data_IF_584414534606
#
_entry.id   IF_584414534606
#
_cell.length_a   1.000
_cell.length_b   1.000
_cell.length_c   1.000
_cell.angle_alpha   90.00
_cell.angle_beta   90.00
_cell.angle_gamma   90.00
#
_symmetry.space_group_name_H-M   'P 1'
#
loop_
_entity.id
_entity.type
_entity.pdbx_description
1 polymer ?
#
# COMPACT_ATOMS: atom_id res chain seq x y z
N UNK A 1 13.48 4.70 35.88
CA UNK A 1 13.84 4.09 34.73
C UNK A 1 12.61 4.10 33.89
N UNK A 2 12.56 5.13 32.61
CA UNK A 2 10.80 5.56 32.19
C UNK A 2 10.85 4.36 30.78
N UNK A 3 10.00 3.76 31.36
CA UNK A 3 9.45 2.27 29.95
C UNK A 3 9.02 3.26 28.61
N UNK A 4 9.56 2.78 27.73
CA UNK A 4 9.21 3.52 26.31
C UNK A 4 7.97 3.09 26.03
N UNK A 5 7.38 3.93 25.59
CA UNK A 5 5.66 3.59 25.05
C UNK A 5 5.66 2.87 23.95
N UNK A 6 5.17 1.71 24.13
CA UNK A 6 5.05 0.64 22.68
C UNK A 6 3.78 2.04 22.08
N UNK A 7 4.40 2.26 20.86
CA UNK A 7 3.83 2.34 19.83
C UNK A 7 2.22 1.83 19.47
N UNK A 8 1.52 2.15 19.13
CA UNK A 8 0.43 1.33 18.58
C UNK A 8 1.00 0.96 17.03
N UNK A 9 1.19 -0.48 17.48
CA UNK A 9 1.45 -1.76 16.19
C UNK A 9 -0.08 -1.28 15.74
N UNK A 10 -0.03 -0.86 14.62
CA UNK A 10 -1.30 -0.66 13.83
C UNK A 10 -0.92 -2.42 12.98
N UNK A 11 -1.33 -3.43 13.19
CA UNK A 11 -1.71 -4.58 12.76
C UNK A 11 -1.88 -4.32 11.89
N UNK A 12 -0.93 -4.27 10.40
CA UNK A 12 -1.39 -4.47 8.89
C UNK A 12 -1.25 -5.95 8.73
N UNK A 13 -2.39 -6.80 8.69
CA UNK A 13 -2.33 -7.96 8.33
C UNK A 13 -1.79 -8.11 7.39
N UNK A 14 -1.45 -7.47 6.64
CA UNK A 14 -0.28 -7.81 4.86
C UNK A 14 1.02 -8.16 5.44
N UNK A 15 1.70 -8.98 4.93
CA UNK A 15 2.73 -9.95 4.94
C UNK A 15 3.73 -8.55 4.46
N UNK A 16 4.70 -8.54 5.43
CA UNK A 16 5.64 -8.01 5.35
C UNK A 16 7.00 -8.10 4.42
N UNK A 17 7.19 -8.93 3.61
CA UNK A 17 7.55 -9.57 2.55
C UNK A 17 6.80 -8.82 1.08
N UNK A 18 5.45 -8.93 1.28
CA UNK A 18 4.80 -8.38 0.21
C UNK A 18 5.00 -7.01 0.29
N UNK A 19 4.97 -6.34 1.47
CA UNK A 19 5.26 -4.72 1.95
C UNK A 19 6.64 -4.37 0.72
N UNK A 20 7.38 -4.51 1.37
CA UNK A 20 8.66 -4.64 0.81
C UNK A 20 8.61 -4.93 -0.90
N UNK A 21 7.79 -6.28 -1.45
CA UNK A 21 8.04 -6.79 -3.03
C UNK A 21 7.31 -5.23 -3.65
N UNK A 22 6.42 -4.98 -3.07
CA UNK A 22 5.68 -3.58 -3.19
C UNK A 22 6.25 -2.10 -3.40
N UNK A 23 6.80 -1.88 -2.21
CA UNK A 23 7.84 -1.02 -2.54
C UNK A 23 8.74 -0.38 -3.29
N UNK A 24 9.89 -2.05 -3.10
CA UNK A 24 10.52 -1.83 -4.60
C UNK A 24 9.77 -1.29 -5.87
N UNK A 25 8.98 -2.02 -6.36
CA UNK A 25 8.17 -2.15 -7.62
C UNK A 25 7.93 -0.84 -7.73
N UNK A 26 7.29 -0.42 -6.95
CA UNK A 26 6.80 1.45 -6.85
C UNK A 26 7.99 2.61 -6.95
N UNK A 27 9.12 2.20 -6.61
CA UNK A 27 10.22 3.10 -6.36
C UNK A 27 10.97 2.86 -7.50
N UNK A 28 10.55 1.98 -8.57
CA UNK A 28 10.95 1.61 -9.69
C UNK A 28 10.32 2.20 -10.67
N UNK A 29 9.54 3.08 -10.00
CA UNK A 29 8.54 3.50 -10.85
C UNK A 29 7.29 2.96 -11.72
N UNK A 30 7.17 1.83 -11.42
CA UNK A 30 5.82 0.78 -12.33
C UNK A 30 4.91 1.04 -11.64
N UNK A 31 3.80 1.00 -12.75
CA UNK A 31 2.34 1.48 -12.52
C UNK A 31 1.83 0.15 -11.77
N UNK A 32 0.92 0.83 -11.30
CA UNK A 32 -0.10 0.17 -9.78
C UNK A 32 -0.90 -1.27 -10.69
N UNK A 33 -1.06 -0.97 -12.24
CA UNK A 33 -1.62 -2.44 -12.66
C UNK A 33 -0.52 -3.48 -12.87
N UNK A 34 0.15 -2.81 -13.42
CA UNK A 34 1.96 -3.87 -13.15
C UNK A 34 2.31 -4.24 -12.15
N UNK A 35 2.28 -3.52 -11.47
CA UNK A 35 2.70 -4.46 -9.74
C UNK A 35 1.57 -5.29 -9.62
N UNK A 36 0.42 -5.35 -9.46
CA UNK A 36 -0.67 -5.96 -9.62
C UNK A 36 -0.74 -7.68 -10.00
N UNK A 37 0.02 -7.61 -11.78
CA UNK A 37 0.22 -8.25 -11.90
C UNK A 37 1.67 -9.15 -12.21
N UNK A 38 2.65 -8.36 -11.23
CA UNK A 38 4.10 -8.76 -10.93
C UNK A 38 3.66 -10.01 -9.57
N UNK A 39 2.80 -8.98 -8.49
CA UNK A 39 2.55 -9.91 -7.70
C UNK A 39 1.51 -11.51 -7.68
N UNK A 40 0.47 -11.13 -9.16
CA UNK A 40 0.02 -12.44 -9.43
C UNK A 40 1.15 -13.69 -10.28
N UNK A 41 1.80 -13.09 -11.06
CA UNK A 41 2.58 -13.74 -11.69
C UNK A 41 4.17 -14.42 -10.59
N UNK A 42 4.28 -13.58 -9.66
CA UNK A 42 5.62 -14.16 -8.80
C UNK A 42 4.82 -14.67 -7.50
N UNK A 43 3.24 -15.41 -7.53
CA UNK A 43 2.22 -15.89 -6.71
C UNK A 43 2.25 -15.76 -5.11
N UNK A 44 2.21 -14.26 -5.14
CA UNK A 44 2.26 -13.47 -3.88
C UNK A 44 1.11 -14.38 -3.12
N UNK A 45 0.55 -14.13 -1.53
CA UNK A 45 -0.57 -14.01 -1.14
C UNK A 45 -1.04 -12.93 -0.37
N UNK A 46 -2.60 -13.27 -0.42
CA UNK A 46 -3.05 -12.05 -0.05
C UNK A 46 -3.50 -12.61 1.99
N UNK A 47 -3.48 -11.41 2.70
CA UNK A 47 -3.43 -11.65 4.32
C UNK A 47 -4.51 -12.96 4.35
N UNK A 48 -5.48 -13.25 3.15
CA UNK A 48 -5.94 -14.41 3.51
C UNK A 48 -5.41 -16.14 3.63
N UNK A 49 -4.32 -15.74 2.69
CA UNK A 49 -3.68 -16.78 2.31
C UNK A 49 -3.95 -17.56 1.00
N UNK A 50 -4.80 -16.61 0.24
CA UNK A 50 -4.98 -17.18 -1.03
C UNK A 50 -4.21 -16.31 -2.04
N UNK A 51 -3.65 -16.90 -3.05
CA UNK A 51 -2.98 -16.51 -4.05
C UNK A 51 -3.45 -14.77 -4.56
N UNK A 52 -2.53 -13.96 -4.79
CA UNK A 52 -3.12 -12.80 -5.03
C UNK A 52 -3.57 -13.06 -6.84
N UNK A 53 -4.96 -12.17 -6.28
CA UNK A 53 -5.81 -12.22 -8.16
C UNK A 53 -4.95 -11.84 -8.88
N UNK A 54 -5.50 -12.39 -10.50
CA UNK A 54 -5.13 -11.73 -11.26
C UNK A 54 -5.26 -10.50 -11.78
N UNK A 55 -6.54 -9.96 -11.06
CA UNK A 55 -7.18 -8.65 -11.73
C UNK A 55 -7.58 -8.33 -9.89
N UNK A 56 -6.76 -7.36 -9.66
CA UNK A 56 -7.32 -6.70 -8.12
C UNK A 56 -7.44 -5.02 -8.42
N UNK A 57 -8.37 -4.64 -7.99
CA UNK A 57 -8.35 -2.83 -8.29
C UNK A 57 -7.43 -2.29 -7.98
N UNK A 58 -6.22 -2.69 -7.23
CA UNK A 58 -4.72 -1.90 -7.25
C UNK A 58 -4.55 -1.12 -5.96
N UNK A 59 -6.05 -0.99 -5.03
CA UNK A 59 -6.19 -0.43 -3.85
C UNK A 59 -5.57 -0.60 -2.54
N UNK A 60 -5.37 -2.04 -2.51
CA UNK A 60 -3.96 -2.35 -1.45
C UNK A 60 -2.70 -1.86 -1.93
N UNK A 61 -2.08 -1.92 -3.08
CA UNK A 61 -0.98 -1.50 -3.58
C UNK A 61 -1.13 0.23 -3.97
N UNK A 62 -1.73 0.81 -3.89
CA UNK A 62 -1.87 2.25 -3.52
C UNK A 62 -1.59 2.98 -2.50
N UNK A 63 -2.93 2.22 -1.16
CA UNK A 63 -2.55 2.31 -0.05
C UNK A 63 -1.20 2.31 0.77
N UNK A 64 -0.46 0.98 0.67
CA UNK A 64 0.79 0.61 0.87
C UNK A 64 1.88 1.81 0.27
N UNK A 65 1.87 1.83 -0.68
CA UNK A 65 2.73 3.03 -1.20
C UNK A 65 2.67 4.57 -0.56
N UNK A 66 1.72 4.45 -0.60
CA UNK A 66 1.48 6.21 0.04
C UNK A 66 1.36 5.87 1.65
N UNK A 67 1.13 4.45 2.21
CA UNK A 67 1.42 5.28 3.84
C UNK A 67 3.19 4.95 3.92
N UNK A 68 3.67 4.42 2.81
CA UNK A 68 5.16 4.19 2.83
C UNK A 68 6.04 5.50 2.22
N UNK A 69 5.21 6.33 2.07
CA UNK A 69 5.92 7.51 1.27
C UNK A 69 6.49 7.42 -0.05
N UNK A 70 5.74 6.35 -1.03
CA UNK A 70 5.91 6.60 -1.77
C UNK A 70 4.55 7.00 -3.22
N UNK A 71 5.31 7.72 -4.11
CA UNK A 71 4.14 8.20 -5.03
C UNK A 71 3.86 6.93 -5.90
N UNK A 72 2.39 6.39 -5.95
CA UNK A 72 2.21 5.39 -6.67
C UNK A 72 1.52 5.95 -7.85
N UNK A 73 2.24 5.27 -9.06
CA UNK A 73 2.19 5.54 -10.32
C UNK A 73 1.16 4.90 -11.13
N UNK A 74 -0.25 5.80 -11.25
CA UNK A 74 -1.17 5.32 -11.96
C UNK A 74 -1.40 4.54 -13.10
N UNK A 75 -2.25 3.37 -13.27
CA UNK A 75 -2.05 2.41 -14.49
C UNK A 75 -3.44 2.59 -15.65
N UNK A 76 -4.15 3.50 -14.56
CA UNK A 76 -5.45 3.61 -15.20
C UNK A 76 -5.93 4.89 -14.74
N UNK A 77 -7.43 5.15 -15.16
CA UNK A 77 -8.09 6.33 -14.52
C UNK A 77 -9.02 6.21 -13.28
N UNK A 78 -9.41 5.20 -13.01
CA UNK A 78 -9.76 4.33 -11.83
C UNK A 78 -9.05 4.33 -10.50
N UNK A 79 -7.82 4.47 -10.88
CA UNK A 79 -6.22 4.00 -9.92
C UNK A 79 -6.31 5.62 -9.56
N UNK A 80 -6.13 6.27 -10.44
CA UNK A 80 -5.52 7.98 -10.84
C UNK A 80 -6.90 8.47 -10.02
N UNK A 81 -7.49 8.48 -9.80
CA UNK A 81 -8.73 8.88 -9.39
C UNK A 81 -8.80 8.40 -7.49
N UNK A 82 -8.55 7.18 -7.31
CA UNK A 82 -8.13 6.53 -5.96
C UNK A 82 -7.23 6.79 -5.30
N UNK A 83 -6.39 7.71 -5.79
CA UNK A 83 -4.58 8.19 -5.77
C UNK A 83 -5.06 9.63 -5.12
N UNK A 84 -5.57 10.16 -5.43
CA UNK A 84 -5.95 11.79 -5.07
C UNK A 84 -7.06 11.21 -4.33
N UNK A 85 -8.80 10.50 -3.93
CA UNK A 85 -9.18 10.41 -2.61
C UNK A 85 -8.13 10.03 -1.60
N UNK A 86 -7.24 8.88 -1.89
CA UNK A 86 -6.98 8.49 -0.79
C UNK A 86 -5.57 9.52 -0.27
N UNK A 87 -4.81 10.07 -1.02
CA UNK A 87 -4.17 10.99 -0.56
C UNK A 87 -4.45 12.05 0.44
N UNK A 88 -5.42 12.90 -0.42
CA UNK A 88 -6.53 13.76 0.48
C UNK A 88 -6.57 13.08 1.89
N UNK A 89 -6.75 11.93 1.87
CA UNK A 89 -7.77 11.36 3.42
C UNK A 89 -6.06 10.71 4.34
N UNK A 90 -5.23 10.11 3.79
CA UNK A 90 -4.35 10.70 4.39
C UNK A 90 -4.04 11.96 4.74
N UNK A 91 -3.62 13.08 4.15
CA UNK A 91 -3.38 14.09 4.55
C UNK A 91 -4.30 14.59 6.22
N UNK A 92 -5.43 14.27 5.72
CA UNK A 92 -6.55 14.69 6.74
C UNK A 92 -6.51 14.20 7.42
N UNK A 93 -5.76 12.64 7.73
CA UNK A 93 -5.87 11.96 8.68
C UNK A 93 -4.69 12.02 9.88
N UNK A 94 -3.18 12.14 9.04
CA UNK A 94 -1.82 12.88 9.70
C UNK A 94 -2.43 14.28 10.30
N UNK A 95 -3.27 14.73 9.46
CA UNK A 95 -3.61 16.63 10.61
C UNK A 95 -4.65 15.94 11.70
N UNK A 96 -4.09 14.94 12.13
CA UNK A 96 -4.62 14.94 13.80
C UNK A 96 -3.84 16.17 14.93
N UNK A 97 -4.82 16.72 15.08
CA UNK A 97 -3.79 17.97 16.02
C UNK A 97 -3.96 17.31 17.32
N UNK A 98 -3.11 16.85 17.90
CA UNK A 98 -3.44 16.41 19.21
C UNK A 98 -3.75 17.29 19.99
N UNK A 99 -4.87 17.24 20.82
CA UNK A 99 -5.35 18.27 21.28
C UNK A 99 -5.50 17.48 22.44
#
# INVERSE_FOLDING_TARGET
ASTPASVPSSRSRQNPDLVVRVCELGQDGISVVEIDRTLHRERWHTSSGSVWPPRNDGRVVVRTLLQRGISPVAGDAKIHKYIIEYSAKIERAGATPQG
#
